data_IF_020910435817
#
_entry.id   IF_020910435817
#
_cell.length_a   1.000
_cell.length_b   1.000
_cell.length_c   1.000
_cell.angle_alpha   90.00
_cell.angle_beta   90.00
_cell.angle_gamma   90.00
#
_symmetry.space_group_name_H-M   'P 1'
#
loop_
_entity.id
_entity.type
_entity.pdbx_description
1 polymer ?
#
# COMPACT_ATOMS: atom_id res chain seq x y z
N UNK A 1 -10.99 -11.47 -3.65
CA UNK A 1 -11.57 -12.31 -3.00
C UNK A 1 -11.06 -14.02 -3.33
N UNK A 2 -10.56 -15.00 -2.64
CA UNK A 2 -9.92 -15.95 -3.08
C UNK A 2 -10.81 -16.73 -3.12
N UNK A 3 -11.79 -17.19 -4.43
CA UNK A 3 -12.38 -17.89 -4.27
C UNK A 3 -12.59 -19.59 -4.42
N UNK A 4 -11.83 -20.18 -3.64
CA UNK A 4 -11.77 -21.91 -3.73
C UNK A 4 -13.56 -22.46 -3.77
N UNK A 5 -13.28 -23.09 -4.97
CA UNK A 5 -14.85 -24.08 -4.88
C UNK A 5 -15.52 -24.65 -3.75
N UNK A 6 -14.16 -24.44 -2.67
CA UNK A 6 -15.07 -25.45 -1.65
C UNK A 6 -15.12 -24.66 -0.35
N UNK A 7 -13.75 -23.55 0.08
CA UNK A 7 -14.02 -22.76 0.83
C UNK A 7 -13.93 -21.22 0.24
N UNK A 8 -14.63 -20.07 1.33
CA UNK A 8 -14.31 -19.24 1.29
C UNK A 8 -13.61 -18.39 2.52
N UNK A 9 -12.00 -18.05 1.60
CA UNK A 9 -11.63 -17.09 2.47
C UNK A 9 -11.74 -15.78 2.45
N UNK A 10 -11.51 -15.00 3.41
CA UNK A 10 -12.09 -13.20 3.50
C UNK A 10 -10.78 -12.64 4.51
N UNK A 11 -9.90 -12.64 3.90
CA UNK A 11 -8.98 -11.69 4.11
C UNK A 11 -9.16 -9.84 4.36
N UNK A 12 -9.48 -9.76 5.96
CA UNK A 12 -9.72 -8.40 6.53
C UNK A 12 -7.97 -7.63 6.52
N UNK A 13 -7.98 -6.65 5.77
CA UNK A 13 -6.50 -5.88 6.05
C UNK A 13 -7.38 -4.67 6.62
N UNK A 14 -6.53 -4.92 7.93
CA UNK A 14 -6.10 -3.74 9.05
C UNK A 14 -5.04 -3.33 9.76
N UNK A 15 -5.32 -2.17 10.58
CA UNK A 15 -4.14 -1.80 11.09
C UNK A 15 -3.65 -1.81 12.22
N UNK A 16 -5.16 -2.54 13.20
CA UNK A 16 -4.58 -3.18 14.19
C UNK A 16 -5.60 -4.48 14.13
N UNK A 17 -4.78 -5.59 14.09
CA UNK A 17 -5.43 -6.61 14.04
C UNK A 17 -5.46 -7.62 15.22
N UNK A 18 -4.96 -6.76 16.38
CA UNK A 18 -5.33 -7.35 17.62
C UNK A 18 -6.91 -7.24 18.26
N UNK A 19 -7.46 -5.69 17.99
CA UNK A 19 -8.86 -5.44 17.74
C UNK A 19 -9.51 -5.69 17.19
N UNK A 20 -9.18 -6.25 15.93
CA UNK A 20 -10.44 -7.34 15.20
C UNK A 20 -10.56 -8.50 15.77
N UNK A 21 -9.47 -8.99 16.10
CA UNK A 21 -9.49 -10.46 16.59
C UNK A 21 -10.47 -10.20 17.74
N UNK A 22 -10.15 -9.43 18.89
CA UNK A 22 -10.42 -9.27 19.88
C UNK A 22 -9.89 -10.42 21.14
N UNK A 23 -10.79 -10.44 22.53
CA UNK A 23 -10.21 -11.50 23.45
C UNK A 23 -10.33 -12.59 23.14
N UNK A 24 -9.38 -13.82 23.18
CA UNK A 24 -9.29 -14.84 22.18
C UNK A 24 -10.11 -15.63 21.19
N UNK A 25 -10.22 -14.53 20.44
CA UNK A 25 -10.27 -14.81 18.69
C UNK A 25 -12.19 -14.57 18.80
N UNK A 26 -12.40 -14.30 20.03
CA UNK A 26 -14.26 -14.08 20.15
C UNK A 26 -14.92 -12.98 18.99
N UNK A 27 -13.99 -12.00 18.81
CA UNK A 27 -14.83 -10.94 18.17
C UNK A 27 -14.79 -11.65 16.60
N UNK A 28 -13.49 -12.38 16.18
CA UNK A 28 -13.79 -12.87 14.85
C UNK A 28 -14.45 -13.97 14.60
N UNK A 29 -14.80 -14.83 15.52
CA UNK A 29 -15.85 -15.86 15.38
C UNK A 29 -17.27 -14.99 15.30
N UNK A 30 -17.45 -14.21 16.22
CA UNK A 30 -18.94 -13.57 15.96
C UNK A 30 -19.04 -13.12 14.87
N UNK A 31 -18.09 -12.37 13.93
CA UNK A 31 -18.05 -11.58 12.86
C UNK A 31 -18.31 -13.20 11.73
N UNK A 32 -17.69 -13.95 11.84
CA UNK A 32 -17.62 -15.66 10.78
C UNK A 32 -19.34 -15.68 11.38
N UNK A 33 -19.61 -15.61 11.81
CA UNK A 33 -20.96 -16.42 12.42
C UNK A 33 -22.04 -15.14 11.78
N UNK A 34 -21.84 -14.11 12.24
CA UNK A 34 -22.53 -12.85 11.36
C UNK A 34 -22.62 -13.12 10.20
N UNK A 35 -21.58 -13.29 9.38
CA UNK A 35 -21.58 -13.23 7.47
C UNK A 35 -22.45 -14.08 7.25
N UNK A 36 -22.14 -15.96 7.89
CA UNK A 36 -22.42 -16.56 7.75
C UNK A 36 -24.30 -16.81 7.77
N UNK A 37 -24.35 -16.67 8.61
CA UNK A 37 -26.35 -16.31 8.80
C UNK A 37 -26.71 -15.05 7.71
N UNK A 38 -25.89 -14.06 7.95
CA UNK A 38 -26.94 -12.86 6.61
C UNK A 38 -26.26 -13.58 4.97
N UNK A 39 -25.94 -14.58 4.93
CA UNK A 39 -25.49 -14.98 3.11
C UNK A 39 -26.07 -16.15 3.22
N UNK A 40 -26.56 -16.63 4.15
CA UNK A 40 -27.14 -18.09 4.22
C UNK A 40 -26.12 -19.45 3.97
N UNK A 41 -24.87 -19.04 4.31
CA UNK A 41 -24.23 -19.99 4.04
C UNK A 41 -23.70 -21.41 5.25
N UNK A 42 -23.91 -22.43 4.54
CA UNK A 42 -23.36 -23.67 4.96
C UNK A 42 -22.08 -23.51 6.37
N UNK A 43 -21.99 -24.17 7.29
CA UNK A 43 -21.29 -24.29 8.74
C UNK A 43 -20.08 -24.46 7.93
N UNK A 44 -18.85 -23.42 8.52
CA UNK A 44 -17.54 -24.45 8.05
C UNK A 44 -17.21 -23.89 6.86
N UNK A 45 -17.99 -23.53 5.59
CA UNK A 45 -17.59 -22.91 4.32
C UNK A 45 -16.73 -21.45 4.46
N UNK A 46 -17.01 -20.40 5.47
CA UNK A 46 -16.23 -19.40 5.08
C UNK A 46 -15.44 -19.65 6.51
N UNK A 47 -14.16 -18.62 6.31
CA UNK A 47 -12.95 -18.55 7.10
C UNK A 47 -12.58 -16.66 6.62
N UNK A 48 -12.08 -16.82 8.00
CA UNK A 48 -11.94 -15.12 8.36
C UNK A 48 -10.43 -14.78 8.67
N UNK A 49 -9.37 -13.98 8.02
CA UNK A 49 -8.52 -13.76 8.39
C UNK A 49 -8.41 -12.83 8.66
N UNK A 50 -7.28 -12.38 9.22
CA UNK A 50 -7.36 -10.62 9.30
C UNK A 50 -5.64 -10.89 9.47
N UNK A 51 -5.26 -9.63 8.43
CA UNK A 51 -4.07 -9.51 7.84
C UNK A 51 -3.45 -7.85 8.35
N UNK A 52 -2.40 -7.92 8.43
CA UNK A 52 -1.90 -6.15 8.82
C UNK A 52 -1.66 -5.44 7.24
N UNK A 53 -1.83 -4.68 7.03
CA UNK A 53 -1.26 -3.40 6.31
C UNK A 53 -0.32 -2.96 6.57
N UNK A 54 0.46 -3.60 5.17
CA UNK A 54 1.89 -3.17 5.30
C UNK A 54 2.32 -2.07 6.07
N UNK A 55 2.10 -1.07 5.10
CA UNK A 55 2.29 0.38 5.07
C UNK A 55 0.91 1.52 5.68
N UNK A 56 0.32 1.79 6.50
CA UNK A 56 -0.49 2.11 6.73
C UNK A 56 -0.92 3.98 6.87
N UNK A 57 0.56 3.95 6.69
CA UNK A 57 0.46 6.14 5.97
C UNK A 57 0.32 5.80 5.13
N UNK A 58 -0.18 5.35 3.71
CA UNK A 58 0.04 5.04 2.64
C UNK A 58 -1.49 4.99 2.06
N UNK A 59 -2.35 4.07 3.11
CA UNK A 59 -3.72 3.77 2.44
C UNK A 59 -4.62 5.04 3.25
N UNK A 60 -5.23 5.49 2.36
CA UNK A 60 -5.82 6.74 2.69
C UNK A 60 -7.28 6.59 3.43
N UNK A 61 -7.70 5.38 3.30
CA UNK A 61 -8.83 4.99 4.27
C UNK A 61 -8.46 5.34 5.93
N UNK A 62 -7.33 4.46 6.29
CA UNK A 62 -6.83 4.01 7.22
C UNK A 62 -6.61 5.77 7.82
N UNK A 63 -6.08 6.66 7.13
CA UNK A 63 -5.60 7.90 7.19
C UNK A 63 -7.17 8.86 7.91
N UNK A 64 -7.55 8.51 7.01
CA UNK A 64 -9.24 9.31 6.55
C UNK A 64 -9.63 8.81 8.34
N UNK A 65 -9.61 7.95 8.91
CA UNK A 65 -10.41 6.98 9.76
C UNK A 65 -9.27 7.38 11.16
N UNK A 66 -8.38 7.30 11.14
CA UNK A 66 -7.27 8.24 12.05
C UNK A 66 -7.58 9.72 12.18
N UNK A 67 -7.61 10.46 11.40
CA UNK A 67 -8.46 12.02 11.50
C UNK A 67 -9.70 11.97 12.04
N UNK A 68 -10.69 10.80 11.67
CA UNK A 68 -11.73 10.90 12.21
C UNK A 68 -11.67 10.95 13.84
N UNK A 69 -11.06 9.91 13.89
CA UNK A 69 -10.81 9.64 15.64
C UNK A 69 -10.11 10.90 16.60
N UNK A 70 -9.04 11.63 15.80
CA UNK A 70 -8.49 12.60 16.42
C UNK A 70 -9.59 14.08 16.36
N UNK A 71 -10.27 14.09 15.46
CA UNK A 71 -11.49 15.10 15.67
C UNK A 71 -12.48 15.20 16.73
N UNK A 72 -13.22 13.73 16.71
CA UNK A 72 -13.65 13.15 17.41
C UNK A 72 -13.45 13.81 19.00
N UNK A 73 -11.77 13.26 19.04
CA UNK A 73 -11.19 13.21 20.50
C UNK A 73 -11.22 14.81 20.72
N UNK A 74 -11.51 16.06 20.21
CA UNK A 74 -11.54 17.44 20.62
C UNK A 74 -10.26 17.95 20.46
N UNK A 75 -9.48 17.06 19.08
CA UNK A 75 -8.63 17.76 18.82
C UNK A 75 -8.72 19.05 18.03
N UNK A 76 -8.21 20.29 17.73
CA UNK A 76 -8.19 21.13 16.95
C UNK A 76 -8.27 21.04 14.96
N UNK A 77 -9.02 20.80 14.84
CA UNK A 77 -8.87 20.98 12.93
C UNK A 77 -8.07 21.09 12.68
N UNK A 78 -6.90 22.22 12.56
CA UNK A 78 -5.85 22.33 11.73
C UNK A 78 -4.60 21.41 12.32
N UNK A 79 -4.27 21.15 13.87
CA UNK A 79 -3.67 20.23 14.35
C UNK A 79 -3.17 18.81 13.87
N UNK A 80 -4.76 18.62 14.20
CA UNK A 80 -5.06 17.45 13.34
C UNK A 80 -4.89 16.89 11.86
N UNK A 81 -5.28 17.60 11.08
CA UNK A 81 -4.59 18.00 9.70
C UNK A 81 -3.44 17.73 9.38
N UNK A 82 -2.63 19.06 9.77
CA UNK A 82 -1.20 19.04 9.57
C UNK A 82 -0.34 17.68 10.47
N UNK A 83 -1.08 17.21 11.60
CA UNK A 83 -0.39 15.50 12.57
C UNK A 83 -0.59 14.73 11.06
N UNK A 84 -1.66 14.52 10.33
CA UNK A 84 -1.82 13.37 9.43
C UNK A 84 -1.10 13.31 7.99
N UNK A 85 -1.06 14.98 7.72
CA UNK A 85 -0.54 14.93 6.40
C UNK A 85 1.44 14.78 6.90
N UNK A 86 1.55 15.19 7.62
CA UNK A 86 3.04 15.23 7.78
C UNK A 86 3.21 13.77 8.43
N UNK A 87 2.51 12.98 8.80
CA UNK A 87 2.51 11.55 8.83
C UNK A 87 2.60 10.64 7.58
N UNK A 88 1.87 11.29 6.63
CA UNK A 88 1.68 10.63 5.34
C UNK A 88 2.89 10.84 4.61
N UNK A 89 3.50 11.72 4.60
CA UNK A 89 4.96 11.89 3.75
C UNK A 89 6.22 11.60 4.49
N UNK A 90 6.22 11.57 5.77
CA UNK A 90 6.90 10.70 6.73
C UNK A 90 6.98 9.35 6.34
N UNK A 91 5.52 9.16 5.75
CA UNK A 91 5.62 7.45 4.92
C UNK A 91 6.23 7.32 3.84
N UNK A 92 6.45 8.05 3.22
CA UNK A 92 7.14 8.30 1.88
C UNK A 92 6.20 8.43 0.82
N UNK A 93 5.02 9.46 0.94
CA UNK A 93 3.96 9.61 0.22
C UNK A 93 4.48 10.53 -0.72
N UNK A 94 4.21 10.57 -2.34
CA UNK A 94 4.74 11.76 -2.97
C UNK A 94 3.99 13.02 -2.64
N UNK A 95 2.86 12.86 -2.19
CA UNK A 95 1.77 13.91 -1.61
C UNK A 95 1.19 13.44 -1.08
N UNK A 96 0.06 14.86 -0.42
CA UNK A 96 -1.16 14.38 0.27
C UNK A 96 -2.24 15.56 0.05
N UNK A 97 -3.37 15.80 -0.20
CA UNK A 97 -4.23 16.42 0.01
C UNK A 97 -5.38 16.11 0.93
N UNK A 98 -5.61 16.92 2.45
CA UNK A 98 -6.46 16.86 3.22
C UNK A 98 -7.31 18.05 3.36
N UNK A 99 -8.83 17.58 2.71
CA UNK A 99 -10.10 18.63 2.96
C UNK A 99 -11.29 18.47 3.99
N UNK A 100 -10.74 19.14 5.03
CA UNK A 100 -12.11 19.51 5.94
C UNK A 100 -13.41 20.11 5.77
N UNK A 101 -14.79 19.82 5.29
CA UNK A 101 -15.91 20.74 4.88
C UNK A 101 -16.80 20.33 5.84
N UNK A 102 -17.45 21.39 6.75
CA UNK A 102 -18.23 21.61 7.63
C UNK A 102 -18.17 22.73 8.37
N UNK A 103 -19.10 22.43 9.09
CA UNK A 103 -19.40 24.06 10.47
C UNK A 103 -18.03 23.43 11.34
N UNK A 104 -16.95 24.51 10.88
CA UNK A 104 -15.90 24.38 12.03
C UNK A 104 -15.78 25.58 12.87
N UNK A 105 -16.10 26.48 12.85
CA UNK A 105 -15.91 27.54 13.83
C UNK A 105 -17.79 28.47 13.95
N UNK A 106 -18.69 28.39 13.13
CA UNK A 106 -19.68 29.47 13.10
C UNK A 106 -20.87 28.31 12.11
N UNK A 107 -22.13 29.52 12.07
CA UNK A 107 -23.20 28.15 11.37
C UNK A 107 -22.84 27.94 10.09
N UNK A 108 -22.05 28.73 9.17
CA UNK A 108 -21.74 28.71 7.81
C UNK A 108 -20.73 27.50 7.72
N UNK A 109 -21.17 26.58 6.46
CA UNK A 109 -20.48 25.63 6.27
C UNK A 109 -18.84 26.43 5.88
N UNK A 110 -17.75 25.97 6.08
CA UNK A 110 -16.29 26.29 5.65
C UNK A 110 -15.93 25.02 5.21
N UNK A 111 -15.00 24.99 3.76
CA UNK A 111 -14.11 23.60 3.26
C UNK A 111 -12.26 24.67 3.88
N UNK A 112 -11.69 23.69 4.34
CA UNK A 112 -10.14 23.86 4.74
C UNK A 112 -9.63 22.90 3.80
N UNK A 113 -8.72 23.09 3.12
CA UNK A 113 -7.61 21.93 1.85
C UNK A 113 -6.57 22.65 2.17
N UNK A 114 -5.60 21.52 3.27
CA UNK A 114 -4.48 21.42 3.39
C UNK A 114 -3.71 20.07 2.26
N UNK A 115 -2.64 20.84 1.93
CA UNK A 115 -2.11 20.48 0.73
C UNK A 115 -0.44 20.22 0.98
N UNK A 116 0.12 19.02 0.55
CA UNK A 116 1.83 19.57 0.68
C UNK A 116 2.21 18.00 -0.75
N UNK A 117 2.97 18.52 -1.05
CA UNK A 117 3.97 17.77 -2.22
C UNK A 117 2.74 17.58 -3.22
N UNK A 118 3.36 16.74 -4.54
CA UNK A 118 2.65 16.77 -5.18
C UNK A 118 1.37 15.84 -5.77
N UNK A 119 0.43 16.35 -6.39
CA UNK A 119 -0.92 15.51 -6.75
C UNK A 119 -1.39 16.33 -8.00
N UNK A 120 -1.75 14.81 -8.50
CA UNK A 120 -1.93 14.49 -10.11
C UNK A 120 -4.08 15.14 -9.63
N UNK A 121 -4.66 15.62 -10.94
CA UNK A 121 -6.19 15.80 -10.75
C UNK A 121 -6.68 14.93 -12.01
N UNK A 122 -5.71 15.09 -12.96
CA UNK A 122 -6.49 14.66 -14.30
C UNK A 122 -5.95 13.48 -15.04
N UNK A 123 -5.94 12.54 -16.23
CA UNK A 123 -5.79 11.55 -16.52
C UNK A 123 -6.07 9.62 -16.14
N UNK A 124 -5.88 8.90 -16.18
CA UNK A 124 -5.62 7.72 -16.02
C UNK A 124 -4.94 7.29 -14.70
N UNK A 125 -3.75 7.94 -14.95
CA UNK A 125 -2.83 7.96 -13.68
C UNK A 125 -3.43 8.07 -12.45
N UNK A 126 -4.52 9.05 -12.47
CA UNK A 126 -5.18 9.41 -11.13
C UNK A 126 -5.75 8.49 -10.37
N UNK A 127 -6.07 6.91 -10.85
CA UNK A 127 -7.15 5.94 -10.83
C UNK A 127 -5.97 5.01 -10.01
N UNK A 128 -4.62 4.96 -10.72
CA UNK A 128 -3.46 3.95 -10.34
C UNK A 128 -2.86 4.71 -9.22
N UNK A 129 -2.43 5.79 -8.60
CA UNK A 129 -1.72 6.53 -8.19
C UNK A 129 -2.31 7.64 -7.03
N UNK A 130 -3.48 7.66 -7.26
CA UNK A 130 -4.65 8.68 -6.42
C UNK A 130 -4.82 7.68 -5.34
N UNK A 131 -4.98 7.07 -4.09
CA UNK A 131 -5.63 6.77 -3.14
C UNK A 131 -6.61 7.30 -2.86
N UNK A 132 -8.12 7.66 -2.43
CA UNK A 132 -8.63 8.58 -1.88
C UNK A 132 -10.14 8.28 -0.75
N UNK A 133 -10.18 8.59 -0.12
CA UNK A 133 -11.18 8.52 1.11
C UNK A 133 -11.81 9.45 1.60
N UNK A 134 -13.16 9.11 1.78
CA UNK A 134 -14.04 10.16 1.99
C UNK A 134 -14.54 9.67 3.47
N UNK A 135 -14.76 10.32 4.59
CA UNK A 135 -15.24 10.08 5.71
C UNK A 135 -16.48 11.22 6.55
N UNK A 136 -17.27 10.80 7.10
CA UNK A 136 -18.30 11.35 8.25
C UNK A 136 -17.82 11.39 9.81
N UNK A 137 -17.58 12.54 10.28
CA UNK A 137 -17.62 12.66 11.55
C UNK A 137 -18.64 13.40 12.45
N UNK A 138 -18.88 12.74 13.35
CA UNK A 138 -20.04 13.36 14.16
C UNK A 138 -19.54 14.18 15.02
N UNK A 139 -20.16 15.67 15.04
CA UNK A 139 -20.08 16.57 16.01
C UNK A 139 -21.63 16.98 17.04
N UNK A 140 -20.99 17.66 18.24
CA UNK A 140 -22.31 18.23 18.53
C UNK A 140 -22.72 19.30 17.82
N UNK A 141 -22.36 19.82 16.82
CA UNK A 141 -22.46 21.06 16.02
C UNK A 141 -23.16 20.40 14.69
N UNK A 142 -22.79 19.47 14.70
CA UNK A 142 -23.37 18.76 12.90
C UNK A 142 -22.25 17.57 12.71
N UNK A 143 -22.11 17.59 11.32
CA UNK A 143 -21.35 16.36 10.26
C UNK A 143 -20.35 17.35 9.92
N UNK A 144 -19.16 16.95 10.19
CA UNK A 144 -17.87 17.80 9.23
C UNK A 144 -17.69 16.03 7.79
N UNK A 145 -17.19 16.69 7.02
CA UNK A 145 -17.08 15.55 5.84
C UNK A 145 -15.15 16.07 5.73
N UNK A 146 -14.37 15.03 5.86
CA UNK A 146 -13.35 14.22 5.47
C UNK A 146 -13.22 14.04 4.26
N UNK A 147 -12.32 14.45 3.06
CA UNK A 147 -11.74 13.79 2.32
C UNK A 147 -10.23 13.91 2.56
N UNK A 148 -9.61 12.39 2.38
CA UNK A 148 -8.01 12.33 1.93
C UNK A 148 -7.42 11.87 0.99
N UNK A 149 -7.03 12.98 -0.06
CA UNK A 149 -6.48 12.21 -1.64
C UNK A 149 -4.92 11.65 -1.05
N UNK A 150 -3.88 10.51 -1.30
CA UNK A 150 -2.35 10.04 -0.91
C UNK A 150 -2.02 9.80 -2.32
N UNK A 151 -1.01 10.95 -2.83
CA UNK A 151 -0.40 10.53 -4.03
C UNK A 151 0.96 9.14 -3.66
N UNK A 152 0.81 7.79 -3.91
CA UNK A 152 1.45 6.74 -3.77
C UNK A 152 2.77 7.25 -4.28
N UNK A 153 3.72 6.80 -4.20
CA UNK A 153 5.30 6.47 -4.59
C UNK A 153 5.30 5.37 -6.22
N UNK A 154 5.68 5.52 -6.53
CA UNK A 154 6.21 5.07 -8.19
C UNK A 154 7.23 3.66 -7.51
N UNK A 155 6.84 2.26 -6.92
CA UNK A 155 7.72 1.22 -6.72
C UNK A 155 7.61 0.36 -8.00
N UNK A 156 8.83 0.16 -8.58
CA UNK A 156 8.84 -1.09 -9.72
C UNK A 156 8.09 -2.93 -8.87
N UNK A 157 8.68 -2.90 -7.57
CA UNK A 157 7.79 -4.31 -6.77
C UNK A 157 6.44 -4.29 -6.34
N UNK A 158 5.88 -3.21 -6.97
CA UNK A 158 4.52 -3.19 -6.40
C UNK A 158 3.92 -3.34 -5.17
N UNK A 159 5.01 -3.46 -4.02
CA UNK A 159 4.53 -3.08 -2.38
C UNK A 159 3.75 -2.43 -2.29
N UNK A 160 4.10 -0.54 -2.67
CA UNK A 160 3.93 0.70 -1.63
C UNK A 160 3.32 1.06 -2.64
N UNK A 161 3.43 1.41 -4.33
CA UNK A 161 2.81 2.18 -5.41
C UNK A 161 2.45 1.30 -6.70
N UNK A 162 1.96 1.93 -7.40
CA UNK A 162 2.01 1.69 -8.55
C UNK A 162 3.27 0.93 -9.65
N UNK A 163 3.27 -0.04 -10.24
CA UNK A 163 4.50 -0.77 -11.03
C UNK A 163 4.37 0.14 -12.19
N UNK A 164 3.40 1.00 -12.98
CA UNK A 164 3.49 1.81 -14.30
C UNK A 164 3.69 2.68 -13.76
N UNK A 165 5.19 3.38 -14.50
CA UNK A 165 5.73 4.95 -14.13
C UNK A 165 4.72 5.97 -14.84
N UNK A 166 4.95 7.28 -14.15
CA UNK A 166 4.25 8.28 -14.74
C UNK A 166 4.60 8.47 -16.34
N UNK A 167 3.38 8.81 -17.08
CA UNK A 167 3.47 8.54 -18.80
C UNK A 167 4.78 9.53 -19.11
N UNK A 168 5.01 10.70 -18.22
CA UNK A 168 5.30 11.79 -18.95
C UNK A 168 6.91 11.66 -18.19
N UNK A 169 7.35 10.42 -17.18
CA UNK A 169 8.35 10.27 -16.74
C UNK A 169 9.72 9.10 -17.61
N UNK A 170 10.37 9.86 -18.11
CA UNK A 170 11.26 9.35 -19.26
C UNK A 170 12.32 9.05 -18.12
N UNK A 171 12.86 8.03 -18.03
CA UNK A 171 14.33 7.21 -17.31
C UNK A 171 15.21 7.41 -18.67
N UNK A 172 16.18 8.40 -18.66
CA UNK A 172 17.35 8.35 -19.22
C UNK A 172 18.52 7.53 -18.59
N UNK A 173 18.59 6.34 -19.07
CA UNK A 173 20.27 5.51 -18.23
C UNK A 173 21.13 6.01 -18.81
N UNK A 174 21.96 6.23 -17.55
CA UNK A 174 23.33 7.05 -18.40
C UNK A 174 24.33 5.99 -18.97
N UNK A 175 25.33 6.59 -20.09
CA UNK A 175 25.48 4.99 -20.68
C UNK A 175 27.26 4.79 -19.95
N UNK A 176 27.11 3.52 -20.19
CA UNK A 176 28.19 3.15 -19.27
C UNK A 176 29.35 3.45 -19.92
N UNK A 177 30.53 3.40 -19.14
CA UNK A 177 31.81 3.73 -19.85
C UNK A 177 32.36 2.98 -20.02
N UNK A 178 32.24 3.40 -21.66
CA UNK A 178 33.19 1.94 -22.58
C UNK A 178 34.77 2.72 -22.70
N UNK A 179 35.20 1.50 -22.57
CA UNK A 179 36.72 1.54 -22.31
C UNK A 179 36.73 1.94 -23.97
N UNK A 180 37.84 2.78 -24.25
CA UNK A 180 38.06 3.25 -25.66
C UNK A 180 39.69 2.38 -25.82
N UNK A 181 39.39 1.15 -26.51
CA UNK A 181 40.68 0.56 -27.09
C UNK A 181 41.12 0.92 -28.09
N UNK A 182 42.78 1.81 -27.67
CA UNK A 182 43.32 2.49 -28.39
C UNK A 182 44.11 1.27 -29.85
N UNK A 183 43.78 0.03 -29.08
CA UNK A 183 44.91 -0.85 -30.07
C UNK A 183 43.61 -2.06 -30.46
N UNK A 184 43.59 -2.80 -31.03
CA UNK A 184 42.76 -4.33 -31.07
C UNK A 184 43.27 -4.97 -30.35
N UNK A 185 42.94 -5.52 -29.41
CA UNK A 185 43.01 -6.63 -28.23
C UNK A 185 42.20 -8.20 -28.81
N UNK A 186 42.99 -8.81 -28.62
CA UNK A 186 42.35 -10.23 -28.98
C UNK A 186 42.20 -10.48 -27.79
N UNK A 187 40.83 -11.32 -27.30
CA UNK A 187 40.58 -12.06 -26.00
C UNK A 187 40.10 -13.65 -26.25
N UNK A 188 42.19 -14.06 -26.03
CA UNK A 188 41.53 -15.48 -25.96
C UNK A 188 40.96 -15.96 -25.04
N UNK A 189 39.43 -16.64 -24.83
CA UNK A 189 39.56 -17.69 -23.46
C UNK A 189 39.80 -18.64 -23.44
N UNK A 190 40.90 -19.07 -22.86
CA UNK A 190 41.78 -20.77 -22.90
C UNK A 190 40.97 -21.66 -21.78
N UNK A 191 40.00 -22.71 -22.53
CA UNK A 191 39.38 -23.58 -21.90
C UNK A 191 40.12 -24.14 -20.81
N UNK A 192 39.33 -24.33 -19.80
CA UNK A 192 39.68 -24.61 -18.38
C UNK A 192 40.59 -26.06 -18.63
N UNK A 193 41.98 -25.93 -18.33
CA UNK A 193 42.64 -27.66 -18.38
C UNK A 193 41.62 -28.76 -18.29
N UNK A 194 41.53 -29.60 -18.82
CA UNK A 194 41.17 -31.10 -19.14
C UNK A 194 41.94 -31.35 -18.49
N UNK A 195 41.72 -32.49 -17.06
CA UNK A 195 41.74 -33.42 -16.07
C UNK A 195 42.86 -34.34 -16.84
N UNK A 196 43.81 -34.71 -16.55
CA UNK A 196 44.74 -35.73 -17.00
C UNK A 196 43.86 -37.18 -17.27
N UNK A 197 43.83 -38.11 -18.32
CA UNK A 197 43.14 -39.14 -18.76
C UNK A 197 44.84 -40.13 -18.06
N UNK A 198 44.94 -41.12 -16.42
CA UNK A 198 45.97 -41.73 -16.88
C UNK A 198 44.70 -43.13 -15.89
N UNK A 199 44.06 -43.59 -16.21
CA UNK A 199 43.08 -44.27 -15.53
C UNK A 199 42.62 -45.24 -16.77
N UNK A 200 43.00 -45.60 -17.53
CA UNK A 200 42.43 -46.79 -18.58
C UNK A 200 43.43 -47.87 -19.11
N UNK A 201 44.59 -47.90 -18.95
CA UNK A 201 45.55 -49.30 -18.90
C UNK A 201 45.58 -50.17 -18.27
N UNK A 202 44.49 -50.49 -17.40
CA UNK A 202 44.25 -51.58 -16.33
C UNK A 202 43.15 -52.06 -16.31
N UNK A 203 42.36 -52.09 -17.26
CA UNK A 203 40.96 -52.62 -17.83
C UNK A 203 40.46 -53.48 -18.60
N UNK A 204 41.39 -54.18 -18.84
CA UNK A 204 41.68 -55.06 -20.42
C UNK A 204 42.82 -56.19 -20.28
N UNK A 205 43.30 -56.84 -19.23
CA UNK A 205 43.72 -58.21 -19.48
C UNK A 205 43.22 -59.31 -18.28
N UNK A 206 42.54 -60.74 -18.88
CA UNK A 206 41.91 -61.41 -18.27
C UNK A 206 40.38 -61.30 -17.13
#
# INVERSE_FOLDING_TARGET
PCVTPSRTEIIIMATKTQQVLGEKGRRIRELTAMVQKRFNFETGRIELYAEKVATRGLCAIAQAESLRYKLTGGLAVRRACYGVLRFIIESGAKGCEVVVSGKLRGQRAKSMKFVDGLMIHSGDPCNDYVETATRHVLLRQGVLGIKVKIMLPYDPKNKIGPKKPLPDNVSVVEPKEEKIYETPETEYKIPPPSKPLDDLSEAKVL
#
